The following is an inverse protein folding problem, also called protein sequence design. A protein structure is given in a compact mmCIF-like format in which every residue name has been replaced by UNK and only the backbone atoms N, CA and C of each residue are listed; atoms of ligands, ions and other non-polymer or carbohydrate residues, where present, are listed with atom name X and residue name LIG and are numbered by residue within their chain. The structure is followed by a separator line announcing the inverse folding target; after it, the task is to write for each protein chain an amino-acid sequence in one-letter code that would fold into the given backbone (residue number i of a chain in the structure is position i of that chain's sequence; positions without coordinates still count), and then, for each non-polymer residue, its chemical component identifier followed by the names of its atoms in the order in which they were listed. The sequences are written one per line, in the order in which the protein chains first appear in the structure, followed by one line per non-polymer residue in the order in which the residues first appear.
data_IF_130249603916
#
_entry.id   IF_130249603916
#
_cell.length_a   1.000
_cell.length_b   1.000
_cell.length_c   1.000
_cell.angle_alpha   90.00
_cell.angle_beta   90.00
_cell.angle_gamma   90.00
#
_symmetry.space_group_name_H-M   'P 1'
#
loop_
_entity.id
_entity.type
_entity.pdbx_description
1 polymer ?
#
# COMPACT_ATOMS: atom_id res chain seq x y z
N UNK A 1 -17.11 -2.35 8.21
CA UNK A 1 -15.44 -2.39 8.67
C UNK A 1 -14.64 -3.08 7.42
N UNK A 2 -14.83 -4.25 7.35
CA UNK A 2 -14.07 -5.48 7.19
C UNK A 2 -13.67 -5.44 5.55
N UNK A 3 -14.89 -4.94 4.81
CA UNK A 3 -14.79 -4.55 3.12
C UNK A 3 -13.85 -3.36 2.88
N UNK A 4 -14.15 -2.71 4.30
CA UNK A 4 -13.44 -1.21 3.58
C UNK A 4 -11.88 -1.14 3.78
N UNK A 5 -11.61 -2.16 5.18
CA UNK A 5 -9.94 -2.14 5.25
C UNK A 5 -9.61 -2.99 4.20
N UNK A 6 -10.13 -3.96 3.32
CA UNK A 6 -9.61 -4.65 1.84
C UNK A 6 -9.77 -3.28 1.22
N UNK A 7 -10.09 -2.46 0.96
CA UNK A 7 -10.23 -1.09 -0.19
C UNK A 7 -8.71 -0.90 0.36
N UNK A 8 -8.96 -0.44 1.83
CA UNK A 8 -7.63 0.93 2.09
C UNK A 8 -6.43 -0.09 2.03
N UNK A 9 -6.27 -1.29 2.46
CA UNK A 9 -5.13 -2.02 2.31
C UNK A 9 -4.59 -2.21 0.79
N UNK A 10 -5.49 -3.15 -0.12
CA UNK A 10 -5.45 -2.92 -1.29
C UNK A 10 -4.88 -1.93 -2.22
N UNK A 11 -5.62 -0.92 -1.52
CA UNK A 11 -5.12 0.73 -2.03
C UNK A 11 -3.91 1.36 -1.56
N UNK A 12 -3.29 0.54 -0.70
CA UNK A 12 -2.17 1.21 0.28
C UNK A 12 -0.66 0.88 -1.04
N UNK A 13 -0.92 -0.48 -1.43
CA UNK A 13 -0.20 -1.66 -2.07
C UNK A 13 0.42 -0.74 -3.34
N UNK A 14 -0.43 0.40 -3.86
CA UNK A 14 -0.26 1.21 -4.77
C UNK A 14 0.65 2.69 -5.09
N UNK A 15 1.11 3.03 -3.39
CA UNK A 15 1.28 3.82 -2.96
C UNK A 15 2.58 3.86 -2.06
N UNK A 16 2.39 2.89 -1.19
CA UNK A 16 3.70 2.41 0.02
C UNK A 16 4.86 2.13 -0.82
N UNK A 17 5.58 3.11 -0.05
CA UNK A 17 7.22 2.18 -0.38
C UNK A 17 7.38 0.70 0.29
N UNK A 18 7.24 -0.09 -0.03
CA UNK A 18 7.71 -1.19 0.58
C UNK A 18 9.21 -1.47 0.36
N UNK A 19 9.48 -1.72 2.02
CA UNK A 19 10.74 -1.91 1.83
C UNK A 19 11.44 -2.86 1.68
N UNK A 20 12.58 -3.57 0.89
CA UNK A 20 13.20 -4.87 0.44
C UNK A 20 14.16 -4.79 1.63
N UNK A 21 14.08 -5.81 2.70
CA UNK A 21 15.10 -6.11 3.36
C UNK A 21 16.49 -6.47 3.23
N UNK A 22 17.69 -6.26 3.52
CA UNK A 22 19.16 -6.53 3.43
C UNK A 22 19.64 -6.13 2.16
N UNK A 23 18.82 -5.09 1.54
CA UNK A 23 19.10 -4.64 0.56
C UNK A 23 19.66 -3.28 0.80
N UNK A 24 20.27 -2.12 1.78
CA UNK A 24 21.05 -1.17 2.18
C UNK A 24 19.58 -0.10 1.28
N UNK A 25 18.48 -0.59 2.23
CA UNK A 25 17.14 0.58 2.28
C UNK A 25 16.74 0.41 0.28
N UNK A 26 16.77 -0.27 -0.57
CA UNK A 26 15.82 -0.33 -1.59
C UNK A 26 14.31 -0.68 -1.22
N UNK A 27 13.47 -0.46 -2.09
CA UNK A 27 12.10 -0.68 -1.96
C UNK A 27 11.01 -0.54 -3.41
N UNK A 28 10.23 -1.60 -3.09
CA UNK A 28 9.00 -1.94 -4.08
C UNK A 28 8.30 -0.36 -4.21
N UNK A 29 8.17 -0.24 -5.33
CA UNK A 29 7.36 1.32 -5.82
C UNK A 29 6.80 0.58 -7.14
N UNK A 30 5.64 1.46 -7.64
CA UNK A 30 4.65 1.50 -8.81
C UNK A 30 5.14 2.63 -10.04
N UNK A 31 6.00 3.75 -9.27
CA UNK A 31 6.45 4.95 -9.80
C UNK A 31 7.93 5.09 -9.61
N UNK A 32 8.40 5.68 -10.69
CA UNK A 32 10.19 5.62 -11.13
C UNK A 32 10.47 7.13 -10.36
N UNK A 33 11.29 7.06 -9.32
CA UNK A 33 12.18 7.98 -8.40
C UNK A 33 13.37 8.53 -9.29
N UNK A 34 13.25 9.79 -9.20
CA UNK A 34 14.65 10.61 -9.83
C UNK A 34 14.26 11.06 -11.38
N UNK A 35 15.03 11.08 -12.17
CA UNK A 35 14.66 11.92 -14.06
C UNK A 35 13.88 10.73 -14.19
N UNK A 36 12.92 11.45 -15.16
CA UNK A 36 11.43 10.76 -15.83
C UNK A 36 11.76 11.58 -17.00
N UNK A 37 11.85 10.65 -18.49
CA UNK A 37 11.72 11.40 -19.71
C UNK A 37 10.45 12.07 -19.72
N UNK A 38 10.50 13.09 -20.57
CA UNK A 38 9.10 14.13 -21.03
C UNK A 38 7.90 12.91 -21.29
N UNK A 39 8.04 12.01 -22.11
CA UNK A 39 7.44 11.19 -22.27
C UNK A 39 6.80 9.85 -21.33
N UNK A 40 7.39 10.26 -20.26
CA UNK A 40 7.01 9.54 -18.82
C UNK A 40 8.08 8.01 -19.22
N UNK A 41 7.48 7.17 -17.96
CA UNK A 41 8.56 6.00 -17.78
C UNK A 41 6.93 4.48 -18.62
N UNK A 42 7.61 4.17 -19.53
CA UNK A 42 6.89 2.57 -19.43
C UNK A 42 7.09 1.24 -18.37
N UNK A 43 7.73 2.00 -17.30
CA UNK A 43 7.57 0.82 -16.47
C UNK A 43 6.78 0.75 -15.29
N UNK A 44 6.15 -0.24 -15.47
CA UNK A 44 5.14 -0.58 -13.48
C UNK A 44 5.62 -1.08 -12.60
N UNK A 45 6.80 -1.42 -12.35
CA UNK A 45 7.26 -1.72 -10.72
C UNK A 45 9.07 -1.41 -11.11
N UNK A 46 9.43 -0.94 -9.52
CA UNK A 46 10.42 -0.25 -9.42
C UNK A 46 10.81 -1.24 -8.17
N UNK A 47 12.52 -1.48 -7.92
CA UNK A 47 13.09 -1.71 -6.69
C UNK A 47 14.20 -0.80 -6.59
N UNK A 48 13.90 0.16 -5.63
CA UNK A 48 14.82 1.24 -6.06
C UNK A 48 14.64 2.24 -4.56
N UNK A 49 15.85 2.45 -5.03
CA UNK A 49 16.92 3.83 -3.48
C UNK A 49 15.65 5.16 -3.33
N UNK A 50 15.43 5.84 -2.39
CA UNK A 50 14.70 6.90 -2.08
C UNK A 50 15.30 8.09 -2.98
N UNK A 51 16.51 8.37 -3.49
CA UNK A 51 16.96 9.17 -4.37
C UNK A 51 16.90 8.75 -5.99
N UNK A 52 16.69 7.84 -6.50
CA UNK A 52 15.93 6.86 -7.71
C UNK A 52 17.41 6.65 -8.00
N UNK A 53 18.39 6.62 -7.78
CA UNK A 53 19.95 6.22 -8.48
C UNK A 53 20.15 4.70 -8.48
N UNK A 54 19.81 3.75 -7.46
CA UNK A 54 19.96 2.83 -7.90
C UNK A 54 18.32 1.92 -7.91
N UNK A 55 18.61 1.73 -8.86
CA UNK A 55 16.85 1.34 -9.37
C UNK A 55 17.18 -0.14 -10.04
N UNK A 56 16.56 -1.07 -9.92
CA UNK A 56 15.72 -2.01 -10.73
C UNK A 56 14.69 -1.74 -11.39
N UNK A 57 14.78 -1.71 -12.94
CA UNK A 57 13.19 -0.94 -13.53
C UNK A 57 12.86 -2.30 -14.04
N UNK A 58 11.50 -3.47 -13.50
CA UNK A 58 11.36 -4.12 -13.80
C UNK A 58 9.99 -3.26 -14.98
N UNK A 59 10.55 -2.95 -16.23
CA UNK A 59 10.70 -2.27 -17.50
C UNK A 59 10.18 -3.42 -18.76
N UNK A 60 8.90 -3.61 -18.22
CA UNK A 60 8.24 -4.78 -19.21
C UNK A 60 7.97 -4.42 -20.33
N UNK A 61 8.79 -4.02 -21.47
CA UNK A 61 8.52 -4.02 -22.81
C UNK A 61 8.51 -5.35 -23.66
N UNK A 62 7.40 -5.56 -24.58
CA UNK A 62 7.94 -6.76 -25.44
C UNK A 62 9.08 -6.68 -26.17
N UNK A 63 9.73 -7.96 -26.23
CA UNK A 63 10.65 -7.49 -26.80
C UNK A 63 10.17 -7.82 -28.13
N UNK A 64 10.28 -7.65 -29.33
CA UNK A 64 9.84 -8.04 -30.65
C UNK A 64 10.83 -9.38 -31.16
N UNK A 65 11.91 -9.62 -30.72
CA UNK A 65 12.82 -9.95 -31.19
C UNK A 65 12.62 -11.68 -30.41
N UNK A 66 12.87 -11.61 -29.12
CA UNK A 66 12.57 -12.41 -28.43
C UNK A 66 11.46 -12.87 -27.87
N UNK A 67 10.13 -12.59 -28.63
CA UNK A 67 8.76 -12.40 -28.60
C UNK A 67 8.19 -12.51 -26.42
N UNK A 68 8.92 -11.97 -26.23
CA UNK A 68 9.08 -12.36 -24.52
C UNK A 68 9.28 -10.86 -23.62
N UNK A 69 9.53 -10.49 -22.40
CA UNK A 69 9.33 -9.39 -21.49
C UNK A 69 10.55 -9.44 -21.12
N UNK A 70 11.13 -8.52 -20.96
CA UNK A 70 12.70 -8.84 -20.45
C UNK A 70 13.20 -7.70 -19.40
N UNK A 71 13.83 -7.64 -18.54
CA UNK A 71 14.23 -7.03 -17.29
C UNK A 71 15.32 -6.33 -17.93
N UNK A 72 15.55 -4.78 -17.39
CA UNK A 72 15.96 -3.36 -18.03
C UNK A 72 17.09 -2.92 -16.62
N UNK A 73 17.89 -2.46 -16.84
CA UNK A 73 18.63 -2.19 -15.39
C UNK A 73 19.41 -0.98 -16.25
N UNK A 74 19.00 0.17 -15.55
CA UNK A 74 19.88 1.30 -16.07
C UNK A 74 21.12 2.15 -15.10
N UNK A 75 21.79 0.73 -14.32
CA UNK A 75 23.08 1.26 -13.54
C UNK A 75 24.27 -0.02 -14.14
N UNK A 76 25.50 0.37 -14.26
CA UNK A 76 26.46 -0.97 -13.99
C UNK A 76 26.64 -1.13 -12.45
N UNK A 77 26.59 -2.38 -11.93
CA UNK A 77 27.35 -2.88 -10.82
C UNK A 77 26.01 -3.27 -9.96
N UNK A 78 24.27 -2.95 -10.28
CA UNK A 78 23.74 -3.84 -9.82
C UNK A 78 23.15 -5.39 -9.63
N UNK A 79 24.35 -5.95 -10.63
CA UNK A 79 24.21 -7.48 -10.88
C UNK A 79 24.54 -7.93 -9.47
N UNK A 80 25.43 -7.55 -8.90
CA UNK A 80 25.83 -8.15 -7.49
C UNK A 80 25.15 -8.29 -6.95
N UNK A 81 24.20 -7.36 -6.37
CA UNK A 81 22.64 -7.24 -5.72
C UNK A 81 21.58 -8.30 -5.88
N UNK A 82 21.48 -7.98 -7.13
CA UNK A 82 20.28 -9.16 -7.52
C UNK A 82 20.81 -10.38 -8.42
N UNK A 83 21.54 -10.65 -8.57
CA UNK A 83 22.22 -11.39 -9.49
C UNK A 83 21.09 -11.91 -11.23
N UNK A 84 20.69 -10.91 -11.66
CA UNK A 84 19.83 -11.17 -12.99
C UNK A 84 20.64 -10.13 -13.91
N UNK A 85 20.99 -10.80 -14.78
CA UNK A 85 21.41 -9.86 -15.72
C UNK A 85 20.98 -8.70 -16.70
N UNK A 86 21.27 -7.77 -17.10
CA UNK A 86 20.39 -6.81 -17.81
C UNK A 86 20.09 -7.52 -18.89
N UNK A 87 19.10 -6.67 -19.66
CA UNK A 87 18.21 -7.27 -20.69
C UNK A 87 17.79 -8.98 -20.95
N UNK A 88 17.87 -9.93 -19.29
CA UNK A 88 17.69 -11.22 -18.88
C UNK A 88 15.61 -11.20 -19.20
N UNK A 89 15.64 -12.82 -19.98
CA UNK A 89 14.28 -12.98 -20.25
C UNK A 89 13.69 -13.04 -19.20
N UNK A 90 12.25 -12.24 -18.65
CA UNK A 90 11.47 -12.54 -17.73
C UNK A 90 10.97 -14.01 -17.18
N UNK A 91 10.81 -14.69 -18.01
CA UNK A 91 9.74 -16.14 -18.38
C UNK A 91 8.79 -15.71 -18.06
N UNK A 92 7.74 -16.80 -18.13
CA UNK A 92 6.09 -16.70 -17.37
C UNK A 92 5.98 -15.90 -16.48
N UNK A 93 6.86 -16.62 -14.80
CA UNK A 93 6.81 -15.42 -13.65
C UNK A 93 6.85 -13.95 -13.50
N UNK A 94 8.11 -13.26 -14.63
CA UNK A 94 7.47 -12.19 -14.77
C UNK A 94 6.47 -11.18 -15.83
N UNK A 95 6.18 -12.49 -16.52
CA UNK A 95 4.54 -11.83 -17.48
C UNK A 95 3.52 -11.39 -16.68
N UNK A 96 3.70 -12.04 -15.61
CA UNK A 96 2.33 -12.46 -14.76
C UNK A 96 2.74 -11.19 -13.91
N UNK A 97 4.16 -11.22 -12.80
CA UNK A 97 4.02 -9.87 -12.10
C UNK A 97 3.87 -8.41 -12.87
N UNK A 98 4.27 -8.37 -14.61
CA UNK A 98 3.92 -7.24 -15.41
C UNK A 98 2.65 -6.84 -15.25
N UNK A 99 1.51 -8.33 -15.29
CA UNK A 99 -0.12 -7.46 -15.97
C UNK A 99 -0.33 -7.19 -14.45
N UNK A 100 0.38 -7.85 -13.13
CA UNK A 100 -0.16 -7.63 -12.06
C UNK A 100 0.36 -6.16 -11.42
N UNK A 101 1.48 -5.87 -11.70
CA UNK A 101 1.89 -4.28 -11.63
C UNK A 101 1.10 -3.29 -11.80
N UNK A 102 0.77 -3.61 -13.15
CA UNK A 102 0.11 -2.71 -14.06
C UNK A 102 -1.67 -2.53 -13.46
N UNK A 103 -2.36 -3.26 -13.52
CA UNK A 103 -3.40 -3.72 -12.82
C UNK A 103 -3.63 -2.59 -11.28
N UNK A 104 -2.05 -3.16 -10.58
CA UNK A 104 -2.29 -2.69 -9.11
C UNK A 104 -1.93 -1.49 -9.16
N UNK A 105 -1.22 -0.54 -10.26
CA UNK A 105 -1.11 0.43 -10.62
C UNK A 105 -2.29 1.59 -10.62
N UNK A 106 -3.23 0.98 -11.62
CA UNK A 106 -4.23 1.95 -11.70
C UNK A 106 -5.93 1.63 -11.37
N UNK A 107 -6.06 0.26 -10.60
CA UNK A 107 -6.92 0.05 -10.03
C UNK A 107 -6.91 0.32 -8.35
N UNK A 108 -5.62 0.11 -7.78
CA UNK A 108 -4.92 0.37 -6.20
C UNK A 108 -5.05 1.18 -6.06
N UNK A 109 -5.20 2.73 -6.89
CA UNK A 109 -5.36 4.17 -7.10
C UNK A 109 -7.17 4.65 -6.66
N UNK A 110 -7.74 4.00 -7.51
CA UNK A 110 -9.00 3.65 -7.62
C UNK A 110 -9.63 3.07 -6.33
N UNK A 111 -9.17 2.29 -5.87
CA UNK A 111 -9.53 2.05 -4.58
C UNK A 111 -9.18 2.61 -3.28
N UNK A 112 -7.75 3.57 -3.40
CA UNK A 112 -7.67 4.39 -2.22
C UNK A 112 -9.07 5.53 -2.64
N UNK A 113 -9.15 5.88 -3.46
CA UNK A 113 -10.23 7.12 -3.70
C UNK A 113 -11.45 6.47 -3.19
N UNK A 114 -11.83 5.14 -3.95
CA UNK A 114 -13.11 4.72 -3.46
C UNK A 114 -13.71 4.70 -2.11
N UNK A 115 -12.18 3.90 -0.89
CA UNK A 115 -11.96 3.64 0.57
C UNK A 115 -11.77 5.50 1.12
N UNK A 116 -11.58 6.61 0.63
CA UNK A 116 -11.63 7.56 1.45
C UNK A 116 -12.60 8.46 1.07
N UNK A 117 -13.77 8.00 -0.03
CA UNK A 117 -14.98 8.24 -0.38
C UNK A 117 -16.27 7.79 1.17
N UNK A 118 -15.53 6.05 1.22
CA UNK A 118 -16.25 5.42 2.17
C UNK A 118 -16.56 5.78 3.19
N UNK A 119 -15.17 6.26 3.92
CA UNK A 119 -14.76 7.13 5.22
C UNK A 119 -15.35 8.08 5.17
N UNK A 120 -15.28 9.56 4.27
CA UNK A 120 -16.01 10.55 4.50
C UNK A 120 -17.45 10.19 4.39
N UNK A 121 -18.09 9.36 4.00
CA UNK A 121 -19.22 8.93 4.23
C UNK A 121 -19.96 8.71 5.42
N UNK A 122 -19.01 7.45 6.19
CA UNK A 122 -19.01 7.03 7.32
C UNK A 122 -19.11 8.32 8.63
N UNK A 123 -17.86 9.23 8.27
CA UNK A 123 -17.67 10.19 9.36
C UNK A 123 -19.31 11.13 9.46
N UNK A 124 -19.89 11.40 8.32
CA UNK A 124 -20.94 12.48 7.68
C UNK A 124 -22.07 11.87 8.67
N UNK A 125 -22.44 10.23 8.62
CA UNK A 125 -23.38 9.21 9.01
C UNK A 125 -23.34 9.15 10.25
N UNK A 126 -21.51 9.17 10.98
CA UNK A 126 -21.81 8.72 12.39
C UNK A 126 -22.47 9.36 13.49
N UNK A 127 -23.34 8.58 14.31
CA UNK A 127 -23.43 9.79 15.68
C UNK A 127 -22.44 10.31 16.56
N UNK A 128 -20.99 9.52 16.61
CA UNK A 128 -20.02 10.25 17.21
C UNK A 128 -18.96 10.44 15.93
N UNK A 129 -18.92 11.77 15.76
CA UNK A 129 -18.27 12.38 14.52
C UNK A 129 -16.73 11.89 14.77
N UNK A 130 -16.29 12.64 15.97
CA UNK A 130 -15.07 12.77 16.42
C UNK A 130 -14.53 11.38 16.20
N UNK A 131 -15.16 10.55 17.46
CA UNK A 131 -14.65 9.06 17.31
C UNK A 131 -14.22 8.57 15.89
N UNK A 132 -15.30 8.64 15.08
CA UNK A 132 -14.78 8.14 13.90
C UNK A 132 -14.00 8.86 12.84
N UNK A 133 -14.03 9.89 12.67
CA UNK A 133 -12.23 10.68 12.58
C UNK A 133 -11.48 9.67 13.46
N UNK A 134 -11.16 9.74 14.37
CA UNK A 134 -9.99 9.08 14.79
C UNK A 134 -10.30 7.54 14.34
N UNK A 135 -11.05 7.17 14.62
CA UNK A 135 -10.78 5.59 13.58
C UNK A 135 -10.28 5.64 12.29
N UNK A 136 -10.83 6.44 11.42
CA UNK A 136 -10.90 6.12 10.46
C UNK A 136 -8.89 6.99 10.05
N UNK A 137 -8.83 7.79 10.69
CA UNK A 137 -6.99 8.34 10.79
C UNK A 137 -6.05 7.27 11.30
N UNK A 138 -6.88 6.53 12.42
CA UNK A 138 -5.98 5.18 13.03
C UNK A 138 -5.60 4.66 11.80
N UNK A 139 -7.02 4.43 11.19
CA UNK A 139 -6.89 3.17 10.24
C UNK A 139 -6.05 3.27 9.04
N UNK A 140 -6.24 4.93 8.69
CA UNK A 140 -5.02 4.87 7.76
C UNK A 140 -3.61 4.80 7.90
N UNK A 141 -3.50 5.05 9.10
CA UNK A 141 -1.62 5.35 9.69
C UNK A 141 -1.15 3.79 10.06
N UNK A 142 -2.41 2.64 10.40
CA UNK A 142 -2.35 1.57 10.25
C UNK A 142 -2.04 0.68 9.14
N UNK A 143 -3.04 1.16 8.63
CA UNK A 143 -2.58 0.36 6.82
C UNK A 143 -0.89 0.49 6.26
N UNK A 144 -0.81 1.90 6.29
CA UNK A 144 0.67 2.13 5.84
C UNK A 144 1.18 1.83 6.74
N UNK A 145 1.48 1.57 8.23
CA UNK A 145 2.42 0.71 8.80
C UNK A 145 2.47 -0.60 8.46
N UNK A 146 1.41 -1.84 8.67
CA UNK A 146 1.28 -2.75 8.03
C UNK A 146 1.75 -2.98 6.79
N UNK A 147 1.00 -1.99 5.79
CA UNK A 147 1.93 -2.58 4.51
C UNK A 147 3.09 -2.26 4.25
N UNK A 148 4.37 -1.68 5.18
CA UNK A 148 5.45 -1.35 5.08
C UNK A 148 6.07 -3.06 6.03
N UNK A 149 5.50 -2.94 7.00
CA UNK A 149 5.77 -4.25 8.19
C UNK A 149 5.23 -5.45 6.89
N UNK A 150 4.51 -5.65 6.68
CA UNK A 150 4.03 -7.25 6.29
C UNK A 150 4.50 -7.26 4.83
N UNK A 151 4.39 -6.33 4.00
CA UNK A 151 5.20 -6.20 2.87
C UNK A 151 6.56 -6.06 2.66
N UNK A 152 7.26 -5.90 3.63
CA UNK A 152 8.99 -6.17 3.91
C UNK A 152 8.97 -7.55 3.99
N UNK A 153 8.37 -8.64 5.27
CA UNK A 153 8.24 -9.70 5.80
C UNK A 153 7.63 -10.53 4.08
N UNK A 154 6.61 -9.92 3.49
CA UNK A 154 6.11 -10.48 2.46
C UNK A 154 7.34 -10.65 0.93
N UNK A 155 8.28 -9.76 1.62
CA UNK A 155 9.37 -9.38 -0.22
C UNK A 155 10.60 -10.20 0.12
N UNK A 156 10.68 -10.33 1.66
CA UNK A 156 11.78 -11.54 2.12
C UNK A 156 11.57 -12.58 1.78
N UNK A 157 10.50 -13.31 2.39
CA UNK A 157 9.59 -14.50 1.95
C UNK A 157 9.32 -14.83 0.74
N UNK A 158 8.80 -13.94 -0.41
CA UNK A 158 8.62 -14.03 -1.73
C UNK A 158 10.89 -13.96 -2.20
N UNK A 159 11.62 -13.50 -1.75
CA UNK A 159 13.07 -13.69 -2.04
C UNK A 159 13.48 -15.27 -1.95
N UNK A 160 13.12 -15.66 -1.10
CA UNK A 160 13.80 -17.39 -1.02
C UNK A 160 13.08 -17.91 -2.40
N UNK A 161 12.17 -17.88 -2.55
CA UNK A 161 11.36 -18.46 -3.88
C UNK A 161 11.58 -18.24 -5.15
N UNK A 162 12.01 -17.23 -5.31
CA UNK A 162 12.74 -16.38 -6.31
C UNK A 162 13.15 -14.78 -6.58
N UNK A 163 14.31 -14.64 -6.34
CA UNK A 163 14.88 -13.17 -6.16
C UNK A 163 14.56 -12.45 -7.54
N UNK A 164 13.83 -11.00 -6.72
CA UNK A 164 13.49 -10.30 -8.13
C UNK A 164 11.72 -10.55 -7.81
N UNK A 165 11.44 -11.66 -8.60
CA UNK A 165 9.84 -11.89 -9.27
C UNK A 165 9.17 -12.21 -8.16
N UNK A 166 9.88 -13.01 -7.15
CA UNK A 166 8.77 -13.60 -5.48
C UNK A 166 9.03 -12.52 -4.60
N UNK A 167 10.26 -12.01 -4.46
CA UNK A 167 9.96 -10.74 -3.85
C UNK A 167 9.07 -9.43 -4.32
N UNK A 168 9.09 -9.23 -5.70
CA UNK A 168 8.16 -8.28 -5.68
C UNK A 168 6.26 -8.68 -5.89
N UNK A 169 6.09 -10.01 -5.98
CA UNK A 169 4.60 -10.48 -6.02
C UNK A 169 4.63 -10.44 -3.91
N UNK A 170 5.31 -11.19 -3.29
CA UNK A 170 5.40 -11.25 -1.78
C UNK A 170 5.25 -9.81 -1.20
N UNK A 171 5.88 -9.11 -1.44
CA UNK A 171 5.83 -7.43 -1.04
C UNK A 171 4.53 -7.14 -1.41
N UNK A 172 4.13 -6.90 -3.01
CA UNK A 172 2.83 -6.65 -2.90
C UNK A 172 1.49 -6.90 -1.95
N UNK A 173 1.40 -8.66 -2.31
CA UNK A 173 0.81 -9.25 -1.62
C UNK A 173 0.51 -8.95 -0.16
N UNK A 174 1.77 -9.34 0.34
CA UNK A 174 1.99 -9.05 2.10
C UNK A 174 1.54 -6.96 2.50
N UNK A 175 1.88 -6.24 1.69
CA UNK A 175 2.14 -5.16 1.92
C UNK A 175 -0.16 -4.80 1.75
N UNK A 176 -1.09 -5.66 0.61
CA UNK A 176 -2.00 -5.76 0.79
C UNK A 176 -2.87 -6.01 1.81
N UNK A 177 -2.32 -7.16 1.90
CA UNK A 177 -2.78 -7.93 4.21
C UNK A 177 -2.54 -6.99 4.54
N UNK A 178 -0.98 -6.61 5.22
CA UNK A 178 -0.77 -6.11 6.16
C UNK A 178 -1.43 -4.83 6.18
N UNK A 179 -1.65 -3.61 5.30
CA UNK A 179 -2.34 -2.91 5.27
C UNK A 179 -4.11 -2.86 5.57
N UNK A 180 -4.56 -4.13 4.93
CA UNK A 180 -6.14 -4.11 5.47
C UNK A 180 -6.05 -4.68 6.93
N UNK A 181 -4.87 -5.52 7.46
CA UNK A 181 -4.96 -5.86 8.92
C UNK A 181 -4.28 -4.33 9.73
N UNK A 182 -3.73 -3.60 9.17
CA UNK A 182 -3.34 -2.85 9.71
C UNK A 182 -4.38 -1.90 9.85
N UNK A 183 -5.32 -1.41 8.88
CA UNK A 183 -6.14 -0.89 8.68
C UNK A 183 -7.48 -1.48 9.97
N UNK A 184 -7.90 -2.32 10.09
CA UNK A 184 -8.58 -2.81 10.98
C UNK A 184 -8.17 -2.46 12.19
N UNK A 185 -6.72 -3.29 12.50
CA UNK A 185 -6.70 -3.47 13.92
C UNK A 185 -6.47 -2.18 14.75
N UNK A 186 -5.93 -1.13 14.05
CA UNK A 186 -5.64 0.38 14.36
C UNK A 186 -7.31 1.11 14.56
N UNK A 187 -8.03 1.11 13.58
CA UNK A 187 -9.32 1.14 13.81
C UNK A 187 -9.83 0.75 14.87
N UNK A 188 -10.18 -0.34 15.54
CA UNK A 188 -10.25 -0.85 16.67
C UNK A 188 -9.69 -0.63 17.66
N UNK A 189 -8.27 -0.14 17.84
CA UNK A 189 -7.68 0.42 19.53
C UNK A 189 -8.09 1.75 19.08
N UNK A 190 -7.87 2.43 18.24
CA UNK A 190 -8.83 3.97 18.32
C UNK A 190 -9.78 3.90 18.89
N UNK A 191 -10.56 3.14 18.28
CA UNK A 191 -12.29 3.09 18.66
C UNK A 191 -12.58 2.64 20.73
N UNK A 192 -11.62 1.90 20.88
CA UNK A 192 -11.64 1.11 22.45
C UNK A 192 -10.51 2.52 23.22
N UNK A 193 -9.74 2.71 22.53
CA UNK A 193 -8.98 4.02 22.97
C UNK A 193 -10.13 5.29 23.41
N UNK A 194 -10.68 6.09 22.54
CA UNK A 194 -11.63 6.57 22.46
C UNK A 194 -13.25 6.74 23.43
N UNK A 195 -13.40 5.15 23.27
CA UNK A 195 -14.44 4.94 24.68
C UNK A 195 -13.81 5.21 25.78
N UNK A 196 -12.58 4.51 26.19
CA UNK A 196 -12.61 4.89 27.10
C UNK A 196 -11.43 6.13 27.96
N UNK A 197 -11.26 6.88 26.96
CA UNK A 197 -11.20 8.83 27.51
C UNK A 197 -12.94 9.17 27.70
N UNK A 198 -13.88 8.41 26.34
CA UNK A 198 -14.85 8.74 27.12
C UNK A 198 -15.40 9.20 28.53
N UNK A 199 -15.20 7.89 28.42
CA UNK A 199 -15.94 7.32 29.78
C UNK A 199 -14.52 7.61 31.06
N UNK A 200 -13.75 7.84 31.51
CA UNK A 200 -12.69 8.21 32.54
C UNK A 200 -12.87 10.02 32.76
N UNK A 201 -12.98 10.18 31.37
CA UNK A 201 -12.56 12.09 31.73
C UNK A 201 -14.04 13.06 31.22
N UNK A 202 -14.83 12.04 30.80
CA UNK A 202 -16.17 13.43 30.63
C UNK A 202 -17.50 12.27 31.25
N UNK A 203 -17.75 13.71 32.24
CA UNK A 203 -19.53 13.34 32.74
C UNK A 203 -20.30 13.26 31.90
N UNK A 204 -21.01 12.65 31.67
CA UNK A 204 -22.31 12.60 30.64
C UNK A 204 -23.20 14.03 31.39
N UNK A 205 -23.13 14.63 30.03
CA UNK A 205 -24.27 15.64 30.11
C UNK A 205 -25.69 15.22 30.80
N UNK A 206 -26.08 16.23 32.31
CA UNK A 206 -27.44 16.01 32.34
C UNK A 206 -28.21 15.85 31.12
N UNK A 207 -29.35 14.85 31.00
CA UNK A 207 -29.95 14.95 30.41
C UNK A 207 -31.00 15.94 30.35
N UNK A 208 -31.39 17.33 29.53
CA UNK A 208 -32.59 18.08 29.07
C UNK A 208 -33.73 17.33 29.42
N UNK A 209 -34.35 17.17 30.61
CA UNK A 209 -35.59 16.77 31.02
C UNK A 209 -36.52 18.29 30.11
N UNK A 210 -37.03 18.19 29.01
CA UNK A 210 -37.45 18.94 28.57
C UNK A 210 -38.94 19.01 29.40
N UNK A 211 -39.08 20.27 30.37
CA UNK A 211 -40.37 20.60 30.98
C UNK A 211 -41.39 21.54 30.09
N UNK A 212 -41.60 21.64 29.06
CA UNK A 212 -42.15 22.43 28.71
C UNK A 212 -43.82 21.55 27.57
N UNK A 213 -44.25 21.31 28.42
CA UNK A 213 -45.77 20.94 27.73
C UNK A 213 -46.55 22.08 27.17
N UNK A 214 -46.14 22.52 26.29
CA UNK A 214 -47.07 23.56 25.58
C UNK A 214 -48.62 23.45 26.42
N UNK A 215 -49.47 24.69 26.40
CA UNK A 215 -50.61 24.55 26.61
C UNK A 215 -51.18 24.48 25.53
N UNK A 216 -52.41 24.40 25.30
CA UNK A 216 -53.10 24.35 23.98
C UNK A 216 -53.35 24.88 23.47
#
# INVERSE_FOLDING_TARGET
MVGQALVVGSGAAAIVRIPVPGTGGLALELSPRGWVPKGGSTSTLFVQSLDGKRNLRLDYGYNVTTKSVNYHWNQKGTFQEFKIADHALAGGGGKALYNVAKVAKVAGRGLLVVGAVIDAVSIVQAKKRWRQVAKVLAGWGGAWVGCKAVGAAGAAGGTLVEPGGGTAVGGFVGCAVGGALGYFGSSLAAESLYDWVEETWYDPLPQETQPWSAPL
#
